data_IF_651514350431
#
_entry.id   IF_651514350431
#
_cell.length_a   1.000
_cell.length_b   1.000
_cell.length_c   1.000
_cell.angle_alpha   90.00
_cell.angle_beta   90.00
_cell.angle_gamma   90.00
#
_symmetry.space_group_name_H-M   'P 1'
#
loop_
_entity.id
_entity.type
_entity.pdbx_description
1 polymer ?
#
# COMPACT_ATOMS: atom_id res chain seq x y z
N UNK A 1 12.45 -3.24 -1.05
CA UNK A 1 12.38 -2.32 0.19
C UNK A 1 13.06 -1.10 -0.26
N UNK A 2 12.64 0.10 0.09
CA UNK A 2 12.83 1.17 0.19
C UNK A 2 14.11 1.78 0.61
N UNK A 3 15.17 3.04 -0.09
CA UNK A 3 15.83 3.35 0.97
C UNK A 3 15.20 4.57 1.83
N UNK A 4 15.77 5.23 2.89
CA UNK A 4 14.79 6.36 3.24
C UNK A 4 14.99 7.33 2.79
N UNK A 5 15.45 8.00 1.57
CA UNK A 5 15.00 8.89 0.84
C UNK A 5 13.86 8.56 0.24
N UNK A 6 13.49 7.38 -0.65
CA UNK A 6 12.46 7.06 -1.00
C UNK A 6 11.48 6.98 -0.57
N UNK A 7 11.32 6.58 1.02
CA UNK A 7 10.44 6.20 1.66
C UNK A 7 9.97 7.67 2.08
N UNK A 8 10.67 8.72 2.49
CA UNK A 8 10.60 10.23 2.91
C UNK A 8 10.04 10.99 1.24
N UNK A 9 10.77 10.36 0.29
CA UNK A 9 9.76 10.87 -1.04
C UNK A 9 8.47 10.23 -1.04
N UNK A 10 8.35 9.28 -0.85
CA UNK A 10 6.53 8.57 -0.71
C UNK A 10 5.88 9.54 0.20
N UNK A 11 6.60 9.59 1.35
CA UNK A 11 5.39 10.39 1.76
C UNK A 11 5.31 11.35 1.91
N UNK A 12 6.09 12.06 1.18
CA UNK A 12 6.02 14.05 0.38
C UNK A 12 4.96 14.03 -0.42
N UNK A 13 5.18 12.86 -0.96
CA UNK A 13 3.45 12.41 -2.18
C UNK A 13 2.24 12.48 -1.69
N UNK A 14 2.35 11.35 -0.93
CA UNK A 14 1.15 10.81 -0.42
C UNK A 14 0.63 12.16 0.55
N UNK A 15 1.27 13.13 0.95
CA UNK A 15 1.09 13.98 2.05
C UNK A 15 0.04 15.33 0.99
N UNK A 16 0.93 15.40 0.01
CA UNK A 16 0.55 16.19 -1.46
C UNK A 16 -0.80 16.11 -2.01
N UNK A 17 -0.97 14.69 -2.26
CA UNK A 17 -2.17 13.99 -2.84
C UNK A 17 -3.07 14.34 -1.99
N UNK A 18 -2.99 14.44 -0.84
CA UNK A 18 -4.19 14.46 0.27
C UNK A 18 -4.44 15.97 0.48
N UNK A 19 -3.94 16.70 -0.06
CA UNK A 19 -3.68 18.53 0.24
C UNK A 19 -3.57 18.57 1.14
N UNK A 20 -2.54 18.04 2.30
CA UNK A 20 -1.97 17.90 3.66
C UNK A 20 -0.92 19.24 3.80
N UNK A 21 -1.14 20.26 5.24
CA UNK A 21 0.29 20.87 4.77
C UNK A 21 1.27 20.29 6.52
N UNK A 22 1.96 20.59 6.35
CA UNK A 22 3.27 19.82 7.02
C UNK A 22 2.52 20.05 8.57
N UNK A 23 1.82 21.14 8.67
CA UNK A 23 1.55 21.17 10.54
C UNK A 23 0.11 20.26 10.29
N UNK A 24 -0.44 19.72 9.42
CA UNK A 24 -1.21 19.12 9.51
C UNK A 24 -0.58 17.96 9.38
N UNK A 25 -0.10 17.19 9.11
CA UNK A 25 0.16 15.93 9.32
C UNK A 25 1.15 15.63 10.41
N UNK A 26 1.75 16.59 10.89
CA UNK A 26 3.03 16.75 11.98
C UNK A 26 1.74 16.62 13.03
N UNK A 27 0.59 16.98 13.20
CA UNK A 27 -0.75 17.11 14.18
C UNK A 27 -1.19 15.21 14.50
N UNK A 28 -1.47 14.68 13.07
CA UNK A 28 -1.79 13.49 13.09
C UNK A 28 -1.37 12.61 13.27
N UNK A 29 0.53 12.44 12.92
CA UNK A 29 1.24 11.74 13.93
C UNK A 29 2.20 11.97 14.90
N UNK A 30 0.99 12.69 16.05
CA UNK A 30 1.34 13.50 17.24
C UNK A 30 2.68 13.45 17.25
N UNK A 31 3.87 14.47 16.00
CA UNK A 31 5.00 14.78 16.13
C UNK A 31 5.13 16.14 16.05
N UNK A 32 6.47 17.17 16.72
CA UNK A 32 6.90 18.45 16.59
C UNK A 32 6.91 18.99 15.02
N UNK A 33 6.10 19.67 14.53
CA UNK A 33 6.47 20.02 13.18
C UNK A 33 7.96 20.46 12.78
N UNK A 34 8.94 20.43 13.91
CA UNK A 34 10.31 20.99 13.28
C UNK A 34 10.97 19.62 12.81
N UNK A 35 10.54 18.18 14.10
CA UNK A 35 11.29 17.30 13.48
C UNK A 35 10.48 16.34 12.43
N UNK A 36 9.22 16.53 11.94
CA UNK A 36 9.50 16.07 10.24
C UNK A 36 9.61 16.68 9.77
N UNK A 37 9.74 17.89 9.56
CA UNK A 37 10.43 18.88 8.48
C UNK A 37 11.93 18.61 8.39
N UNK A 38 12.46 18.19 9.56
CA UNK A 38 14.26 17.21 9.09
C UNK A 38 14.39 16.23 8.49
N UNK A 39 13.40 15.43 8.69
CA UNK A 39 12.73 14.14 7.96
C UNK A 39 12.39 14.54 6.47
N UNK A 40 11.76 15.14 6.21
CA UNK A 40 11.25 16.07 4.90
C UNK A 40 12.30 16.76 3.91
N UNK A 41 13.05 16.89 4.54
CA UNK A 41 14.39 18.04 4.38
C UNK A 41 15.49 16.86 4.23
N UNK A 42 15.66 15.74 4.38
CA UNK A 42 16.38 14.75 4.39
C UNK A 42 17.82 14.86 5.18
N UNK A 43 17.70 15.91 6.27
CA UNK A 43 18.49 16.25 7.30
C UNK A 43 18.64 15.48 8.68
N UNK A 44 18.06 14.61 8.21
CA UNK A 44 17.58 13.33 9.84
C UNK A 44 16.80 12.46 8.99
N UNK A 45 17.58 11.00 9.15
CA UNK A 45 16.66 9.70 8.83
C UNK A 45 15.03 9.96 9.33
N UNK A 46 14.44 9.49 8.29
CA UNK A 46 12.91 9.08 9.05
C UNK A 46 13.02 7.77 9.62
N UNK A 47 12.42 7.67 10.78
CA UNK A 47 12.55 6.25 12.04
C UNK A 47 11.61 5.70 11.74
N UNK A 48 11.84 4.46 11.26
CA UNK A 48 10.99 3.35 10.09
C UNK A 48 9.85 2.74 11.40
N UNK A 49 10.18 2.91 13.12
CA UNK A 49 9.20 2.53 13.74
C UNK A 49 8.25 3.29 14.13
N UNK A 50 8.10 4.52 13.26
CA UNK A 50 6.88 5.53 12.46
C UNK A 50 6.24 5.57 12.11
N UNK A 51 6.69 4.26 10.61
CA UNK A 51 5.85 4.22 9.86
C UNK A 51 4.57 3.70 10.08
N UNK A 52 4.30 2.88 10.58
CA UNK A 52 2.82 2.68 10.90
C UNK A 52 1.90 4.12 11.24
N UNK A 53 2.19 4.72 12.11
CA UNK A 53 1.52 6.14 12.54
C UNK A 53 1.63 7.04 11.06
N UNK A 54 2.25 6.99 10.51
CA UNK A 54 2.32 7.56 8.91
C UNK A 54 1.17 7.23 7.96
N UNK A 55 1.21 5.55 8.13
CA UNK A 55 0.67 4.95 7.22
C UNK A 55 -0.81 4.97 7.59
N UNK A 56 -0.90 5.46 8.81
CA UNK A 56 -2.60 5.67 9.07
C UNK A 56 -3.19 7.24 9.26
N UNK A 57 -2.11 7.61 9.46
CA UNK A 57 -2.40 9.31 8.82
C UNK A 57 -2.51 9.89 7.81
N UNK A 58 -2.29 8.83 6.86
CA UNK A 58 -2.12 9.13 5.04
C UNK A 58 -2.85 7.85 4.51
N UNK A 59 -3.82 7.49 5.06
CA UNK A 59 -4.76 6.34 4.76
C UNK A 59 -4.10 5.44 3.60
N UNK A 60 -2.61 5.15 4.00
CA UNK A 60 -2.25 3.62 3.50
C UNK A 60 -1.43 2.47 4.34
N UNK A 61 -0.77 2.21 3.50
CA UNK A 61 -0.13 0.85 4.15
C UNK A 61 0.80 0.42 4.44
N UNK A 62 1.98 0.48 5.89
CA UNK A 62 3.25 0.60 5.62
C UNK A 62 4.42 -0.14 4.99
N UNK A 63 3.31 -1.05 3.86
CA UNK A 63 4.24 -2.01 3.16
C UNK A 63 4.33 -1.25 1.79
N UNK A 64 3.47 0.07 1.13
CA UNK A 64 3.45 0.41 -0.01
C UNK A 64 4.43 1.73 0.63
N UNK A 65 4.52 2.13 1.87
CA UNK A 65 5.50 3.36 2.53
C UNK A 65 7.07 2.88 2.18
N UNK A 66 7.34 1.23 3.06
CA UNK A 66 8.54 0.61 2.43
C UNK A 66 8.74 -0.05 1.29
N UNK A 67 7.55 0.01 0.34
CA UNK A 67 7.85 -0.29 -0.76
C UNK A 67 8.01 -1.91 -0.89
N UNK A 68 7.56 -2.50 -0.21
CA UNK A 68 7.49 -3.93 -0.21
C UNK A 68 6.17 -4.00 -1.51
N UNK A 69 6.69 -4.32 -2.67
CA UNK A 69 5.97 -4.81 -3.58
C UNK A 69 4.88 -5.40 -3.10
N UNK A 70 3.22 -5.10 -3.08
CA UNK A 70 2.21 -6.20 -2.97
C UNK A 70 2.40 -6.92 -3.90
N UNK A 71 2.28 -8.11 -3.16
CA UNK A 71 1.85 -9.56 -4.32
C UNK A 71 0.91 -8.50 -5.46
N UNK A 72 1.25 -8.53 -6.36
CA UNK A 72 0.14 -7.50 -7.42
C UNK A 72 -1.15 -7.81 -7.64
N UNK A 73 -2.01 -7.54 -6.65
CA UNK A 73 -3.23 -7.49 -6.61
C UNK A 73 -3.71 -6.27 -6.23
N UNK A 74 -4.01 -5.37 -7.16
CA UNK A 74 -4.23 -3.86 -6.78
C UNK A 74 -5.55 -4.09 -6.01
N UNK A 75 -6.60 -2.68 -5.86
CA UNK A 75 -7.56 -2.65 -4.74
C UNK A 75 -8.69 -3.95 -6.01
N UNK A 76 -8.99 -4.44 -5.34
CA UNK A 76 -9.88 -5.66 -5.95
C UNK A 76 -11.07 -4.90 -6.63
N UNK A 77 -10.98 -5.03 -7.97
CA UNK A 77 -12.58 -4.53 -8.45
C UNK A 77 -13.57 -5.38 -8.23
N UNK A 78 -14.96 -5.08 -8.47
CA UNK A 78 -15.87 -5.72 -8.54
C UNK A 78 -16.51 -6.91 -9.33
N UNK A 79 -15.44 -7.34 -10.39
CA UNK A 79 -15.06 -8.57 -10.84
C UNK A 79 -14.35 -9.63 -9.63
N UNK A 80 -13.24 -8.93 -9.24
CA UNK A 80 -12.58 -10.08 -8.12
C UNK A 80 -13.25 -10.51 -7.01
N UNK A 81 -13.65 -9.46 -6.55
CA UNK A 81 -14.90 -9.62 -5.50
C UNK A 81 -16.03 -10.63 -5.92
N UNK A 82 -16.77 -10.68 -6.96
CA UNK A 82 -17.44 -11.72 -7.38
C UNK A 82 -17.00 -13.09 -7.40
N UNK A 83 -16.16 -12.74 -8.03
CA UNK A 83 -15.13 -14.68 -8.27
C UNK A 83 -15.06 -14.96 -6.64
N UNK A 84 -14.23 -14.11 -5.99
CA UNK A 84 -14.04 -14.19 -4.60
C UNK A 84 -15.50 -15.40 -3.54
N UNK A 85 -16.38 -14.23 -4.02
CA UNK A 85 -17.56 -14.65 -3.36
C UNK A 85 -18.44 -16.01 -3.58
N UNK A 86 -18.03 -16.41 -4.94
CA UNK A 86 -18.32 -17.43 -5.43
C UNK A 86 -17.75 -18.66 -5.17
N UNK A 87 -16.40 -18.37 -5.32
CA UNK A 87 -15.91 -19.45 -5.22
C UNK A 87 -15.26 -20.05 -3.79
N UNK A 88 -15.74 -18.73 -2.33
CA UNK A 88 -16.17 -19.02 -0.73
C UNK A 88 -17.09 -20.37 -1.11
N UNK A 89 -17.69 -19.84 -1.90
CA UNK A 89 -19.61 -20.90 -1.34
C UNK A 89 -18.99 -22.44 -2.57
N UNK A 90 -18.02 -22.49 -3.18
CA UNK A 90 -17.70 -24.13 -4.13
C UNK A 90 -17.51 -24.69 -2.81
N UNK A 91 -16.73 -26.13 -2.99
CA UNK A 91 -16.56 -26.83 -2.68
C UNK A 91 -15.05 -27.00 -2.82
N UNK A 92 -14.11 -27.77 -2.35
CA UNK A 92 -12.53 -27.77 -2.71
C UNK A 92 -12.66 -28.20 -4.07
N UNK A 93 -12.68 -29.50 -4.85
CA UNK A 93 -12.89 -29.69 -5.98
C UNK A 93 -13.17 -28.95 -6.92
N UNK A 94 -14.71 -28.03 -6.65
CA UNK A 94 -14.62 -27.15 -7.56
C UNK A 94 -14.01 -26.00 -7.55
N UNK A 95 -13.71 -25.49 -6.27
CA UNK A 95 -12.01 -24.57 -6.28
C UNK A 95 -11.19 -24.73 -7.27
N UNK A 96 -10.28 -25.76 -7.03
CA UNK A 96 -9.58 -26.36 -8.14
C UNK A 96 -10.03 -26.29 -9.40
N UNK A 97 -11.49 -26.52 -10.09
CA UNK A 97 -11.65 -26.49 -11.27
C UNK A 97 -11.32 -25.37 -11.70
N UNK A 98 -11.93 -24.08 -10.39
CA UNK A 98 -11.86 -22.46 -10.74
C UNK A 98 -11.06 -21.95 -11.26
N UNK A 99 -9.88 -22.64 -10.66
CA UNK A 99 -8.18 -22.26 -10.70
C UNK A 99 -7.41 -22.53 -11.85
N UNK A 100 -7.95 -23.52 -12.10
CA UNK A 100 -7.51 -24.56 -13.37
C UNK A 100 -7.91 -23.70 -14.77
N UNK A 101 -9.52 -23.49 -15.04
CA UNK A 101 -9.97 -23.05 -16.07
C UNK A 101 -9.31 -21.48 -16.77
N UNK A 102 -9.24 -20.62 -15.02
CA UNK A 102 -8.94 -19.38 -14.97
C UNK A 102 -7.03 -19.11 -15.46
N UNK A 103 -6.32 -20.25 -14.82
CA UNK A 103 -5.01 -20.36 -15.39
C UNK A 103 -5.01 -20.57 -16.46
N UNK A 104 -5.49 -21.47 -17.03
CA UNK A 104 -5.48 -21.84 -18.79
C UNK A 104 -5.98 -20.57 -19.68
N UNK A 105 -6.98 -20.23 -19.25
CA UNK A 105 -7.40 -18.38 -20.09
C UNK A 105 -6.46 -17.67 -19.99
N UNK A 106 -5.43 -17.19 -18.27
CA UNK A 106 -4.34 -16.61 -18.70
C UNK A 106 -3.41 -17.10 -19.83
N UNK A 107 -2.86 -18.14 -19.82
CA UNK A 107 -2.01 -18.48 -20.54
C UNK A 107 -2.61 -18.71 -21.84
N UNK A 108 -3.41 -18.95 -22.05
CA UNK A 108 -4.46 -18.84 -23.81
C UNK A 108 -4.09 -17.17 -24.28
N UNK A 109 -4.18 -16.41 -23.42
CA UNK A 109 -4.29 -14.69 -23.30
C UNK A 109 -2.68 -14.12 -23.69
N UNK A 110 -1.90 -15.54 -23.45
CA UNK A 110 -0.30 -15.21 -23.48
C UNK A 110 0.40 -15.36 -24.31
N UNK A 111 0.10 -16.73 -25.12
CA UNK A 111 0.73 -16.99 -26.21
C UNK A 111 -0.42 -16.89 -27.66
#
# INVERSE_FOLDING_TARGET
MKTNDEIVDTLIELKNEQHLTLSELARRVNMAKSALSRYFNKTREFPLNNVDAFAKALHTTPEYILGFKENEIGSLTDSDRRILRINKMLSSDRQEKVYNYASDQLDEQNN
#
